data_IF_936895240492
#
_entry.id   IF_936895240492
#
_cell.length_a   1.000
_cell.length_b   1.000
_cell.length_c   1.000
_cell.angle_alpha   90.00
_cell.angle_beta   90.00
_cell.angle_gamma   90.00
#
_symmetry.space_group_name_H-M   'P 1'
#
loop_
_entity.id
_entity.type
_entity.pdbx_description
1 polymer ?
#
# COMPACT_ATOMS: atom_id res chain seq x y z
N UNK A 1 -8.01 -43.81 60.62
CA UNK A 1 -6.75 -43.97 59.75
C UNK A 1 -6.71 -43.54 58.51
N UNK A 2 -6.26 -42.36 58.30
CA UNK A 2 -6.31 -41.81 56.64
C UNK A 2 -4.84 -42.20 56.54
N UNK A 3 -4.51 -42.23 55.38
CA UNK A 3 -3.13 -42.66 54.64
C UNK A 3 -2.43 -40.98 54.35
N UNK A 4 -1.61 -40.60 54.19
CA UNK A 4 -1.10 -39.26 54.13
C UNK A 4 -0.66 -39.20 51.93
N UNK A 5 -1.02 -38.72 51.20
CA UNK A 5 -0.96 -38.37 50.20
C UNK A 5 1.09 -38.15 50.00
N UNK A 6 1.17 -38.92 49.07
CA UNK A 6 2.46 -39.27 48.52
C UNK A 6 3.03 -37.95 47.65
N UNK A 7 3.84 -37.59 47.74
CA UNK A 7 4.85 -36.31 46.75
C UNK A 7 5.45 -36.73 45.08
N UNK A 8 4.41 -36.21 44.27
CA UNK A 8 4.62 -36.32 42.86
C UNK A 8 6.07 -35.39 42.82
N UNK A 9 7.09 -35.27 42.78
CA UNK A 9 8.05 -35.06 41.99
C UNK A 9 7.74 -34.92 40.69
N UNK A 10 7.85 -33.75 39.66
CA UNK A 10 7.65 -33.68 38.26
C UNK A 10 8.94 -32.86 38.32
N UNK A 11 10.00 -33.84 37.80
CA UNK A 11 11.39 -33.86 36.81
C UNK A 11 10.86 -33.21 35.36
N UNK A 12 11.37 -31.87 36.05
CA UNK A 12 11.07 -31.21 34.49
C UNK A 12 12.72 -31.43 33.42
N UNK A 13 12.84 -31.96 32.27
CA UNK A 13 14.13 -31.83 31.58
C UNK A 13 13.82 -30.93 30.46
N UNK A 14 15.03 -30.06 31.05
CA UNK A 14 15.40 -28.98 29.96
C UNK A 14 16.17 -29.43 28.60
N UNK A 15 15.47 -29.20 27.39
CA UNK A 15 15.77 -29.70 26.29
C UNK A 15 16.68 -28.54 26.02
N UNK A 16 18.00 -28.41 25.74
CA UNK A 16 18.59 -27.69 25.13
C UNK A 16 18.37 -27.78 23.95
N UNK A 17 18.33 -26.64 23.27
CA UNK A 17 17.79 -26.24 21.60
C UNK A 17 19.31 -26.11 21.68
N UNK A 18 19.88 -26.46 19.95
CA UNK A 18 20.97 -26.63 19.49
C UNK A 18 21.34 -25.13 19.00
N UNK A 19 22.18 -24.18 19.32
CA UNK A 19 22.72 -22.55 18.69
C UNK A 19 23.11 -23.42 17.09
N UNK A 20 22.22 -23.28 15.92
CA UNK A 20 23.19 -23.33 14.92
C UNK A 20 23.54 -22.17 14.69
N UNK A 21 24.52 -21.64 14.33
CA UNK A 21 25.69 -20.48 13.86
C UNK A 21 25.69 -20.60 12.04
N UNK A 22 24.12 -19.81 11.94
CA UNK A 22 24.47 -19.87 10.54
C UNK A 22 25.52 -18.60 10.41
N UNK A 23 26.62 -18.57 9.81
CA UNK A 23 27.52 -17.73 9.25
C UNK A 23 26.81 -16.78 8.03
N UNK A 24 26.07 -15.96 7.47
CA UNK A 24 26.18 -15.49 6.82
C UNK A 24 27.64 -14.49 6.20
N UNK A 25 27.04 -15.01 4.88
CA UNK A 25 28.96 -14.49 4.77
C UNK A 25 28.46 -13.22 4.08
N UNK A 26 28.49 -12.14 4.68
CA UNK A 26 28.92 -10.77 4.02
C UNK A 26 29.84 -10.11 3.00
N UNK A 27 29.72 -10.57 1.67
CA UNK A 27 30.07 -10.36 0.52
C UNK A 27 29.46 -9.86 -0.60
N UNK A 28 29.53 -8.24 -0.33
CA UNK A 28 28.58 -7.60 -1.15
C UNK A 28 28.46 -6.22 -0.88
N UNK A 29 29.47 -5.32 -1.48
CA UNK A 29 29.39 -3.66 -1.11
C UNK A 29 27.90 -3.16 -1.52
N UNK A 30 27.56 -3.09 -0.76
CA UNK A 30 25.61 -2.02 -0.90
C UNK A 30 26.03 -1.05 -1.27
N UNK A 31 26.22 -0.77 -2.05
CA UNK A 31 26.49 0.87 -2.56
C UNK A 31 25.30 1.65 -2.06
N UNK A 32 25.68 2.48 -0.60
CA UNK A 32 24.84 3.50 -0.20
C UNK A 32 24.18 4.40 -1.65
N UNK A 33 22.58 4.17 -2.37
CA UNK A 33 21.69 4.49 -3.02
C UNK A 33 21.47 5.93 -2.01
N UNK A 34 22.38 7.24 -2.19
CA UNK A 34 21.99 8.48 -1.43
C UNK A 34 19.73 8.83 -1.73
N UNK A 35 19.33 8.75 -1.00
CA UNK A 35 18.32 8.40 -0.81
C UNK A 35 17.54 10.35 -0.99
N UNK A 36 18.86 10.70 -1.19
CA UNK A 36 18.53 12.86 -1.44
C UNK A 36 18.03 13.40 -3.02
N UNK A 37 18.66 12.10 -3.86
CA UNK A 37 18.79 12.49 -5.41
C UNK A 37 17.04 12.27 -5.96
N UNK A 38 16.64 11.32 -5.48
CA UNK A 38 15.50 10.94 -6.20
C UNK A 38 13.91 12.15 -5.67
N UNK A 39 13.90 12.76 -5.19
CA UNK A 39 13.09 13.93 -4.73
C UNK A 39 12.39 14.70 -5.57
N UNK A 40 13.78 14.73 -6.73
CA UNK A 40 13.29 15.60 -8.03
C UNK A 40 12.73 15.01 -9.42
N UNK A 41 12.68 13.49 -9.23
CA UNK A 41 12.16 12.83 -9.95
C UNK A 41 11.11 12.68 -9.83
N UNK A 42 10.02 12.62 -8.74
CA UNK A 42 8.99 13.09 -8.69
C UNK A 42 7.84 14.20 -9.23
N UNK A 43 8.55 15.07 -8.91
CA UNK A 43 8.15 16.51 -9.42
C UNK A 43 8.11 16.59 -11.03
N UNK A 44 8.67 15.56 -11.68
CA UNK A 44 8.77 15.82 -13.07
C UNK A 44 7.40 15.54 -14.22
N UNK A 45 6.49 15.74 -14.53
CA UNK A 45 5.44 15.30 -15.32
C UNK A 45 6.06 14.59 -16.12
N UNK A 46 5.70 12.96 -15.60
CA UNK A 46 6.42 11.73 -16.45
C UNK A 46 5.62 11.94 -18.10
N UNK A 47 6.32 12.70 -18.55
CA UNK A 47 6.84 12.88 -20.12
C UNK A 47 5.91 11.40 -20.50
N UNK A 48 4.87 11.20 -21.40
CA UNK A 48 3.67 10.11 -21.57
C UNK A 48 4.42 9.39 -22.74
N UNK A 49 5.62 8.75 -22.07
CA UNK A 49 5.93 7.10 -22.86
C UNK A 49 5.17 6.55 -22.77
N UNK A 50 4.52 5.52 -23.81
CA UNK A 50 3.82 4.13 -23.85
C UNK A 50 4.40 3.26 -22.76
N UNK A 51 5.59 2.92 -22.16
CA UNK A 51 5.69 2.12 -21.49
C UNK A 51 6.10 2.86 -20.13
N UNK A 52 5.26 4.16 -19.57
CA UNK A 52 5.08 4.36 -18.15
C UNK A 52 3.78 3.85 -16.86
N UNK A 53 4.09 3.63 -15.62
CA UNK A 53 3.17 3.04 -14.96
C UNK A 53 2.97 4.26 -13.86
N UNK A 54 1.52 4.07 -13.19
CA UNK A 54 1.80 4.77 -11.95
C UNK A 54 0.36 4.32 -11.11
N UNK A 55 -0.17 4.59 -9.85
CA UNK A 55 -0.70 4.69 -9.36
C UNK A 55 -1.44 5.56 -8.79
N UNK A 56 -2.48 6.08 -8.90
CA UNK A 56 -3.16 7.16 -8.60
C UNK A 56 -4.20 6.94 -7.39
N UNK A 57 -3.68 7.74 -6.45
CA UNK A 57 -4.02 7.80 -5.01
C UNK A 57 -5.94 8.98 -4.74
N UNK A 58 -7.06 8.68 -4.99
CA UNK A 58 -8.00 9.86 -4.86
C UNK A 58 -8.66 9.58 -3.73
N UNK A 59 -8.37 11.31 -3.26
CA UNK A 59 -9.21 11.36 -1.78
C UNK A 59 -10.54 12.38 -1.56
N UNK A 60 -11.43 11.59 -0.58
CA UNK A 60 -12.31 12.75 -0.61
C UNK A 60 -12.20 13.49 0.46
N UNK A 61 -12.52 15.08 -0.09
CA UNK A 61 -12.37 16.08 0.20
C UNK A 61 -13.56 16.90 1.77
N UNK A 62 -15.09 16.36 0.91
CA UNK A 62 -16.31 16.54 2.09
C UNK A 62 -16.11 15.68 3.49
N UNK A 63 -15.13 14.94 3.44
CA UNK A 63 -15.01 14.38 4.82
C UNK A 63 -13.76 15.36 5.61
N UNK A 64 -13.26 16.24 5.12
CA UNK A 64 -12.46 17.48 5.80
C UNK A 64 -11.09 16.57 6.27
N UNK A 65 -10.71 15.59 5.67
CA UNK A 65 -9.45 14.48 6.82
C UNK A 65 -8.44 15.46 6.94
N UNK A 66 -8.18 16.16 8.08
CA UNK A 66 -6.37 16.50 8.15
C UNK A 66 -5.48 15.93 7.31
N UNK A 67 -4.64 16.93 7.29
CA UNK A 67 -3.46 16.52 6.28
C UNK A 67 -2.31 14.84 6.68
N UNK A 68 -2.42 15.10 8.12
CA UNK A 68 -1.93 13.44 8.72
C UNK A 68 -2.65 12.31 8.07
N UNK A 69 -4.34 12.71 8.54
CA UNK A 69 -5.30 11.22 8.71
C UNK A 69 -5.45 11.29 6.75
N UNK A 70 -5.06 12.11 5.75
CA UNK A 70 -5.14 11.52 4.70
C UNK A 70 -4.23 10.83 3.76
N UNK A 71 -2.99 11.58 4.71
CA UNK A 71 -1.72 10.83 4.27
C UNK A 71 -1.51 9.81 4.64
N UNK A 72 -2.32 8.95 5.78
CA UNK A 72 -2.46 7.77 6.98
C UNK A 72 -3.20 6.82 5.36
N UNK A 73 -4.27 7.42 5.18
CA UNK A 73 -5.21 6.60 4.49
C UNK A 73 -4.75 6.41 2.90
N UNK A 74 -4.14 7.58 2.32
CA UNK A 74 -3.03 6.94 1.14
C UNK A 74 -2.18 6.01 1.13
N UNK A 75 -1.47 6.27 2.03
CA UNK A 75 -0.49 5.24 2.90
C UNK A 75 -1.05 3.31 2.86
N UNK A 76 -2.38 3.26 3.31
CA UNK A 76 -3.20 2.50 2.94
C UNK A 76 -3.22 1.92 2.22
N UNK A 77 -4.03 2.53 1.36
CA UNK A 77 -4.64 2.38 -0.62
C UNK A 77 -3.04 2.06 -0.94
N UNK A 78 -2.19 2.75 -0.93
CA UNK A 78 -1.04 2.06 -1.98
C UNK A 78 -0.39 0.95 -1.69
N UNK A 79 -0.47 0.41 0.00
CA UNK A 79 0.03 -1.05 0.31
C UNK A 79 -0.83 -1.73 0.17
N UNK A 80 -2.14 -1.61 0.16
CA UNK A 80 -3.46 -2.35 -0.50
C UNK A 80 -3.54 -2.82 -2.00
N UNK A 81 -2.81 -1.85 -3.25
CA UNK A 81 -3.02 -1.56 -4.29
C UNK A 81 -1.84 -2.84 -4.62
N UNK A 82 -0.42 -2.63 -4.00
CA UNK A 82 0.39 -3.42 -3.84
C UNK A 82 0.77 -4.71 -3.33
N UNK A 83 0.08 -5.12 -2.71
CA UNK A 83 -0.51 -6.54 -2.21
C UNK A 83 -1.19 -7.01 -3.22
N UNK A 84 -2.55 -6.74 -3.69
CA UNK A 84 -3.16 -6.93 -5.10
C UNK A 84 -2.37 -7.25 -5.98
N UNK A 85 -1.72 -6.07 -6.40
CA UNK A 85 -0.90 -5.83 -8.08
C UNK A 85 0.17 -7.22 -7.51
N UNK A 86 0.83 -7.43 -6.29
CA UNK A 86 1.72 -8.98 -6.06
C UNK A 86 1.11 -10.22 -6.34
N UNK A 87 -0.31 -10.34 -6.53
CA UNK A 87 -1.06 -11.60 -6.67
C UNK A 87 -1.60 -11.45 -7.55
N UNK A 88 -2.31 -10.43 -8.29
CA UNK A 88 -3.15 -10.38 -9.38
C UNK A 88 -2.10 -10.16 -10.72
N UNK A 89 -1.56 -9.20 -10.95
CA UNK A 89 -0.90 -8.58 -11.61
C UNK A 89 0.91 -8.10 -11.50
N UNK A 90 1.37 -9.16 -11.31
CA UNK A 90 2.96 -9.52 -10.85
C UNK A 90 3.78 -8.56 -11.84
N UNK A 91 3.52 -8.88 -13.29
CA UNK A 91 4.20 -7.96 -14.60
C UNK A 91 4.26 -6.55 -13.97
N UNK A 92 3.11 -5.69 -14.06
CA UNK A 92 2.24 -4.67 -13.84
C UNK A 92 3.70 -3.83 -12.78
N UNK A 93 3.49 -4.69 -11.65
CA UNK A 93 4.02 -4.48 -10.11
C UNK A 93 5.35 -4.46 -10.37
N UNK A 94 6.28 -5.39 -11.03
CA UNK A 94 7.73 -5.39 -11.66
C UNK A 94 7.89 -4.27 -12.52
N UNK A 95 7.11 -3.60 -13.22
CA UNK A 95 6.94 -2.63 -14.35
C UNK A 95 7.06 -1.06 -13.67
N UNK A 96 6.17 -1.30 -13.04
CA UNK A 96 5.55 0.45 -11.84
C UNK A 96 6.94 -0.02 -10.88
N UNK A 97 7.67 -0.92 -10.32
CA UNK A 97 8.78 -0.77 -9.68
C UNK A 97 9.81 -0.03 -10.21
N UNK A 98 10.56 -1.01 -11.61
CA UNK A 98 11.42 -0.12 -12.61
C UNK A 98 10.90 1.60 -12.59
N UNK A 99 10.31 1.97 -12.95
CA UNK A 99 9.56 3.44 -13.16
C UNK A 99 9.72 4.17 -12.02
N UNK A 100 9.99 3.83 -10.69
CA UNK A 100 9.88 4.71 -9.47
C UNK A 100 8.79 4.39 -8.79
N UNK A 101 8.01 3.78 -9.10
CA UNK A 101 6.60 3.55 -8.10
C UNK A 101 5.57 5.28 -8.44
N UNK A 102 5.57 5.65 -9.39
CA UNK A 102 5.28 6.95 -9.40
C UNK A 102 3.93 6.82 -8.99
N UNK A 103 3.10 7.93 -8.07
CA UNK A 103 2.20 8.12 -7.06
C UNK A 103 1.57 9.48 -7.21
N UNK A 104 0.45 9.77 -7.93
CA UNK A 104 -0.25 11.16 -7.53
C UNK A 104 -1.60 11.20 -6.74
N UNK A 105 -1.69 12.03 -5.82
CA UNK A 105 -2.46 12.45 -5.36
C UNK A 105 -3.57 13.16 -5.63
N UNK A 106 -4.78 12.49 -6.03
CA UNK A 106 -5.98 13.65 -6.73
C UNK A 106 -6.99 13.80 -5.62
N UNK A 107 -8.08 14.52 -5.95
CA UNK A 107 -9.64 14.63 -5.12
C UNK A 107 -10.57 14.63 -5.81
N UNK A 108 -11.83 13.92 -5.21
CA UNK A 108 -13.48 13.96 -5.57
C UNK A 108 -13.95 14.30 -4.41
N UNK A 109 -14.86 15.25 -4.80
CA UNK A 109 -16.17 16.02 -3.67
C UNK A 109 -16.81 15.13 -3.16
N UNK A 110 -17.50 13.72 -3.33
CA UNK A 110 -18.14 12.85 -2.92
C UNK A 110 -17.86 11.43 -2.85
N UNK A 111 -18.63 10.57 -1.74
CA UNK A 111 -18.33 8.86 -1.68
C UNK A 111 -18.80 8.43 -3.63
N UNK A 112 -19.92 8.93 -3.84
CA UNK A 112 -20.51 8.97 -5.33
C UNK A 112 -19.62 9.06 -6.52
N UNK A 113 -18.77 9.77 -6.98
CA UNK A 113 -18.08 9.74 -7.31
C UNK A 113 -16.93 8.89 -7.51
N UNK A 114 -16.21 9.11 -6.09
CA UNK A 114 -15.14 8.21 -5.69
C UNK A 114 -15.71 6.65 -6.26
N UNK A 115 -16.70 6.16 -5.87
CA UNK A 115 -16.96 5.04 -6.31
C UNK A 115 -17.59 4.60 -7.63
N UNK A 116 -18.12 5.59 -8.57
CA UNK A 116 -17.37 5.39 -9.94
C UNK A 116 -17.03 5.22 -10.89
N UNK A 117 -15.37 6.12 -10.44
CA UNK A 117 -13.99 5.84 -10.33
C UNK A 117 -13.77 4.45 -10.28
N UNK A 118 -13.85 3.89 -9.05
CA UNK A 118 -13.81 2.39 -9.10
C UNK A 118 -14.52 1.46 -10.03
N UNK A 119 -15.70 1.77 -9.91
CA UNK A 119 -16.31 0.78 -10.80
C UNK A 119 -15.79 0.95 -12.63
N UNK A 120 -15.59 2.36 -13.08
CA UNK A 120 -14.76 2.47 -14.08
C UNK A 120 -13.48 1.94 -14.76
N UNK A 121 -12.60 1.90 -13.33
CA UNK A 121 -11.14 1.80 -13.11
C UNK A 121 -11.48 -0.14 -13.40
N UNK A 122 -12.47 -1.05 -12.34
CA UNK A 122 -12.56 -2.56 -12.14
C UNK A 122 -12.70 -2.60 -13.97
N UNK A 123 -13.98 -1.92 -14.92
CA UNK A 123 -14.52 -2.36 -15.92
C UNK A 123 -13.49 -2.27 -16.88
N UNK A 124 -12.18 -1.38 -16.98
CA UNK A 124 -10.67 -1.31 -17.57
C UNK A 124 -9.78 -2.25 -16.87
N UNK A 125 -9.70 -3.38 -16.01
CA UNK A 125 -9.03 -4.14 -15.87
C UNK A 125 -7.66 -3.47 -14.63
N UNK A 126 -8.16 -2.42 -14.40
CA UNK A 126 -7.15 -2.14 -13.19
C UNK A 126 -7.83 -2.37 -12.21
N UNK A 127 -6.48 -2.57 -11.43
CA UNK A 127 -6.63 -2.50 -9.30
C UNK A 127 -7.29 -1.76 -9.30
N UNK A 128 -7.87 -1.61 -7.99
CA UNK A 128 -8.53 -0.92 -7.21
C UNK A 128 -8.54 -0.88 -5.59
N UNK A 129 -8.29 -0.14 -4.76
CA UNK A 129 -8.30 -0.31 -3.71
C UNK A 129 -8.85 0.50 -3.09
N UNK A 130 -9.82 0.13 -2.07
CA UNK A 130 -10.97 1.60 -1.38
C UNK A 130 -10.88 0.80 -0.09
N UNK A 131 -10.09 2.14 0.31
CA UNK A 131 -9.88 2.21 1.79
C UNK A 131 -11.35 3.20 3.00
N UNK A 132 -11.97 1.73 3.55
CA UNK A 132 -12.69 2.01 4.77
C UNK A 132 -11.88 2.97 6.34
N UNK A 133 -12.37 3.64 6.68
CA UNK A 133 -12.19 4.02 8.02
C UNK A 133 -12.85 3.02 8.75
N UNK A 134 -12.07 2.94 9.87
CA UNK A 134 -11.97 2.03 10.77
C UNK A 134 -13.04 2.51 12.36
N UNK A 135 -13.05 4.10 11.92
CA UNK A 135 -14.00 5.36 12.70
C UNK A 135 -13.30 5.06 14.16
N UNK A 136 -11.70 5.09 14.23
CA UNK A 136 -10.75 5.50 15.57
C UNK A 136 -10.73 6.73 15.91
N UNK A 137 -11.20 7.74 14.72
CA UNK A 137 -10.36 9.30 14.38
C UNK A 137 -11.47 10.12 14.11
N UNK A 138 -11.86 10.98 13.30
CA UNK A 138 -12.15 12.43 12.74
C UNK A 138 -13.66 11.70 11.66
N UNK A 139 -13.99 10.70 11.05
CA UNK A 139 -14.26 9.97 10.26
C UNK A 139 -15.29 9.19 11.06
N UNK A 140 -17.13 9.21 10.33
CA UNK A 140 -17.96 7.61 10.77
C UNK A 140 -17.19 6.74 10.79
N UNK A 141 -17.31 5.20 10.69
CA UNK A 141 -17.10 4.14 10.86
C UNK A 141 -17.50 3.76 9.49
N UNK A 142 -16.78 3.24 8.69
CA UNK A 142 -16.90 2.49 7.20
C UNK A 142 -16.71 3.51 6.27
N UNK A 143 -16.82 4.81 6.42
CA UNK A 143 -16.68 5.82 5.45
C UNK A 143 -15.89 5.36 4.38
N UNK A 144 -15.80 5.60 3.43
CA UNK A 144 -14.98 5.21 2.32
C UNK A 144 -13.90 6.70 1.90
N UNK A 145 -12.92 6.49 1.97
CA UNK A 145 -12.23 7.91 2.30
C UNK A 145 -11.18 8.39 1.13
N UNK A 146 -10.25 7.30 0.52
CA UNK A 146 -9.81 6.78 -0.72
C UNK A 146 -9.64 5.92 -1.11
N UNK A 147 -9.69 5.81 -2.47
CA UNK A 147 -9.38 5.07 -3.30
C UNK A 147 -7.90 4.96 -4.06
N UNK A 148 -7.25 4.26 -4.42
CA UNK A 148 -6.31 3.72 -4.96
C UNK A 148 -6.53 3.20 -6.59
N UNK A 149 -6.44 3.75 -7.96
CA UNK A 149 -6.60 3.19 -9.03
C UNK A 149 -4.94 2.67 -9.85
N UNK A 150 -4.62 1.92 -9.72
CA UNK A 150 -3.85 0.82 -10.04
C UNK A 150 -2.77 0.17 -9.26
N UNK A 151 -1.41 -0.03 -9.47
CA UNK A 151 -0.55 0.39 -10.56
C UNK A 151 -0.89 0.23 -11.98
N UNK A 152 -0.93 0.93 -12.99
CA UNK A 152 -1.04 0.40 -14.48
C UNK A 152 -0.65 1.19 -15.16
N UNK A 153 -0.52 0.96 -16.74
CA UNK A 153 -0.14 1.77 -17.91
C UNK A 153 -0.50 3.42 -17.33
N UNK A 154 0.40 4.50 -17.86
CA UNK A 154 -0.22 5.91 -17.31
C UNK A 154 -1.59 6.27 -18.08
N UNK A 155 -1.44 5.62 -19.44
CA UNK A 155 -2.74 5.96 -20.70
C UNK A 155 -3.72 5.62 -19.85
N UNK A 156 -3.51 4.30 -19.67
CA UNK A 156 -5.22 3.97 -18.67
C UNK A 156 -5.47 4.06 -17.49
N UNK A 157 -4.94 4.54 -16.49
CA UNK A 157 -5.21 5.44 -15.46
C UNK A 157 -5.70 6.56 -15.86
N UNK A 158 -5.19 7.41 -16.82
CA UNK A 158 -5.53 8.37 -17.18
C UNK A 158 -7.19 8.63 -17.63
N UNK A 159 -7.39 7.52 -18.32
CA UNK A 159 -8.71 7.93 -19.07
C UNK A 159 -9.63 7.40 -17.40
N UNK A 160 -9.15 6.94 -16.70
CA UNK A 160 -9.96 7.32 -15.24
C UNK A 160 -10.14 8.05 -14.77
N UNK A 161 -8.64 8.81 -14.00
CA UNK A 161 -8.22 9.81 -13.01
C UNK A 161 -7.95 10.90 -13.73
N UNK A 162 -7.68 11.02 -14.94
CA UNK A 162 -6.72 12.73 -15.63
C UNK A 162 -7.67 13.85 -15.45
N UNK A 163 -8.58 13.56 -15.64
CA UNK A 163 -9.72 15.12 -15.31
C UNK A 163 -9.56 15.09 -14.33
N UNK A 164 -8.93 14.57 -13.22
CA UNK A 164 -9.37 14.94 -11.62
C UNK A 164 -8.07 16.14 -10.87
N UNK A 165 -8.05 16.92 -10.45
CA UNK A 165 -7.36 17.57 -10.05
C UNK A 165 -6.51 17.16 -8.71
N UNK A 166 -5.00 17.64 -8.31
CA UNK A 166 -4.52 16.91 -7.87
C UNK A 166 -5.05 17.73 -6.17
N UNK A 167 -4.97 16.70 -5.23
CA UNK A 167 -5.19 17.01 -3.65
C UNK A 167 -4.68 18.27 -2.84
#
# INVERSE_FOLDING_TARGET
>A
MEPSPEKMESGAEHREVPKEEAAVETSGAMKKRHWGQNLAAVTRPVGGGEDSFKLALVVRTDLKMEKGKAAAQCSHAAVMAYEQALHLQPTILKLWKACGQAKLVLKVETECELLELAHKARSQGLITSLVCDTGLTQVDPGSKTVLGIGPGPVNLVDTVSGHLKLF
#
